data_IF_406692510095
#
_entry.id   IF_406692510095
#
_cell.length_a   1.000
_cell.length_b   1.000
_cell.length_c   1.000
_cell.angle_alpha   90.00
_cell.angle_beta   90.00
_cell.angle_gamma   90.00
#
_symmetry.space_group_name_H-M   'P 1'
#
loop_
_entity.id
_entity.type
_entity.pdbx_description
1 polymer ?
#
# COMPACT_ATOMS: atom_id res chain seq x y z
N UNK A 1 -25.59 -16.76 -9.95
CA UNK A 1 -24.35 -15.62 -10.54
C UNK A 1 -24.54 -13.96 -10.29
N UNK A 2 -24.08 -13.44 -9.31
CA UNK A 2 -24.11 -11.87 -9.27
C UNK A 2 -24.04 -11.36 -11.02
N UNK A 3 -24.90 -10.58 -11.67
CA UNK A 3 -23.93 -10.08 -12.78
C UNK A 3 -23.24 -9.31 -12.81
N UNK A 4 -21.87 -9.31 -13.07
CA UNK A 4 -20.40 -8.46 -12.48
C UNK A 4 -20.93 -7.11 -13.70
N UNK A 5 -20.41 -5.84 -13.14
CA UNK A 5 -20.31 -4.89 -14.16
C UNK A 5 -19.12 -4.46 -14.31
N UNK A 6 -18.59 -4.17 -16.24
CA UNK A 6 -17.98 -3.59 -16.19
C UNK A 6 -17.66 -2.08 -15.43
N UNK A 7 -16.31 -1.63 -15.23
CA UNK A 7 -16.10 -0.58 -14.94
C UNK A 7 -14.49 -0.01 -14.82
N UNK A 8 -14.32 1.25 -14.91
CA UNK A 8 -12.79 2.00 -15.09
C UNK A 8 -13.32 3.00 -13.72
N UNK A 9 -12.24 2.79 -13.26
CA UNK A 9 -11.38 2.93 -11.67
C UNK A 9 -10.66 4.79 -11.95
N UNK A 10 -11.05 5.45 -11.21
CA UNK A 10 -9.86 6.71 -11.27
C UNK A 10 -8.62 6.03 -10.93
N UNK A 11 -7.31 6.65 -11.35
CA UNK A 11 -5.74 6.22 -11.33
C UNK A 11 -5.45 6.58 -9.78
N UNK A 12 -4.84 5.66 -9.05
CA UNK A 12 -4.67 5.92 -7.90
C UNK A 12 -3.71 6.82 -7.93
N UNK A 13 -3.00 7.87 -6.95
CA UNK A 13 -2.08 9.33 -7.06
C UNK A 13 -0.69 7.91 -6.20
N UNK A 14 0.19 8.13 -7.54
CA UNK A 14 1.06 8.12 -6.71
C UNK A 14 1.98 8.74 -5.67
N UNK A 15 2.51 9.03 -4.70
CA UNK A 15 2.89 9.63 -3.45
C UNK A 15 3.99 8.71 -2.99
N UNK A 16 5.32 9.37 -2.60
CA UNK A 16 6.26 8.84 -1.70
C UNK A 16 6.12 8.39 -0.44
N UNK A 17 4.75 8.90 0.32
CA UNK A 17 4.57 9.30 1.32
C UNK A 17 3.11 9.22 1.78
N UNK A 18 2.50 8.25 2.15
CA UNK A 18 1.00 8.41 2.50
C UNK A 18 0.23 9.79 2.65
N UNK A 19 1.14 10.39 3.90
CA UNK A 19 0.50 11.87 4.52
C UNK A 19 0.53 12.76 3.32
N UNK A 20 0.94 12.37 2.31
CA UNK A 20 0.99 12.95 0.82
C UNK A 20 -0.10 13.58 0.33
N UNK A 21 -1.21 12.76 0.64
CA UNK A 21 -2.68 12.39 0.44
C UNK A 21 -3.28 12.85 1.30
N UNK A 22 -3.17 13.23 2.54
CA UNK A 22 -3.78 14.06 3.60
C UNK A 22 -3.64 15.61 2.83
N UNK A 23 -5.19 15.88 3.07
CA UNK A 23 -5.45 17.70 3.23
C UNK A 23 -6.03 18.16 4.28
N UNK A 24 -5.96 19.44 4.74
CA UNK A 24 -6.51 19.83 5.85
C UNK A 24 -7.54 20.93 6.06
N UNK A 25 -8.16 21.18 6.63
CA UNK A 25 -9.04 22.65 6.27
C UNK A 25 -8.69 23.32 7.66
N UNK A 26 -7.71 24.67 7.54
CA UNK A 26 -7.63 25.34 8.72
C UNK A 26 -8.62 26.02 9.01
N UNK A 27 -9.53 26.23 8.76
CA UNK A 27 -10.86 26.81 9.56
C UNK A 27 -10.93 25.92 10.78
N UNK A 28 -12.30 24.51 9.85
CA UNK A 28 -12.55 23.55 10.77
C UNK A 28 -11.74 22.19 11.45
N UNK A 29 -10.03 21.99 10.77
CA UNK A 29 -9.59 21.58 11.42
C UNK A 29 -9.89 19.79 11.07
N UNK A 30 -10.56 19.57 9.81
CA UNK A 30 -11.14 18.65 9.33
C UNK A 30 -9.66 17.96 8.32
N UNK A 31 -9.64 16.63 8.12
CA UNK A 31 -9.30 15.77 7.62
C UNK A 31 -9.43 15.52 6.25
N UNK A 32 -9.37 15.54 5.40
CA UNK A 32 -9.56 14.64 3.85
C UNK A 32 -8.53 14.45 3.10
N UNK A 33 -9.00 13.11 2.11
CA UNK A 33 -8.48 11.98 1.72
C UNK A 33 -9.00 11.74 0.11
N UNK A 34 -10.11 12.69 0.17
CA UNK A 34 -10.68 11.98 -1.24
C UNK A 34 -10.57 13.43 -2.30
N UNK A 35 -10.74 13.18 -3.55
CA UNK A 35 -10.82 14.12 -4.18
C UNK A 35 -11.76 15.55 -4.14
N UNK A 36 -12.33 15.48 -3.56
CA UNK A 36 -13.06 17.25 -3.36
C UNK A 36 -11.97 18.28 -3.04
N UNK A 37 -12.43 19.41 -3.54
CA UNK A 37 -11.15 20.32 -3.10
C UNK A 37 -11.91 21.16 -1.97
N UNK A 38 -12.92 21.26 -1.61
CA UNK A 38 -13.43 21.99 -0.78
C UNK A 38 -14.38 21.59 0.52
N UNK A 39 -14.14 21.98 1.52
CA UNK A 39 -14.55 21.26 3.03
C UNK A 39 -15.47 21.80 3.14
N UNK A 40 -16.92 20.12 3.43
CA UNK A 40 -17.81 20.20 3.38
C UNK A 40 -18.84 20.81 4.46
N UNK A 41 -18.42 21.33 5.78
CA UNK A 41 -19.08 22.04 6.83
C UNK A 41 -18.23 23.71 6.10
N UNK A 42 -17.10 23.96 5.55
CA UNK A 42 -17.02 25.24 5.64
C UNK A 42 -16.54 26.24 4.55
N UNK A 43 -16.86 25.18 2.87
CA UNK A 43 -16.34 25.50 1.92
C UNK A 43 -15.20 26.42 1.66
N UNK A 44 -14.27 26.02 2.72
CA UNK A 44 -12.81 26.62 2.24
C UNK A 44 -11.83 25.47 1.19
N UNK A 45 -11.13 26.03 0.49
CA UNK A 45 -10.45 25.02 -0.01
C UNK A 45 -9.23 24.14 0.91
N UNK A 46 -9.17 22.56 0.56
CA UNK A 46 -8.12 21.82 1.23
C UNK A 46 -7.01 22.19 1.20
N UNK A 47 -6.16 22.60 1.67
CA UNK A 47 -4.88 22.30 1.81
C UNK A 47 -3.82 20.89 2.11
N UNK A 48 -2.45 21.13 1.39
CA UNK A 48 -1.75 19.69 1.88
C UNK A 48 -0.97 19.50 2.54
N UNK A 49 -1.17 18.95 3.97
CA UNK A 49 -0.54 19.01 5.14
C UNK A 49 0.48 19.28 6.00
N UNK A 50 1.61 19.18 4.88
CA UNK A 50 3.13 19.05 4.73
C UNK A 50 2.89 21.20 4.17
N UNK A 51 2.30 21.80 3.55
CA UNK A 51 2.25 23.31 3.24
C UNK A 51 1.98 24.11 4.66
N UNK A 52 0.54 23.45 5.50
CA UNK A 52 0.86 24.00 6.51
C UNK A 52 1.14 24.03 7.83
N UNK A 53 1.78 22.87 7.76
CA UNK A 53 2.70 22.43 8.76
C UNK A 53 3.96 23.13 7.94
N UNK A 54 4.74 23.32 7.39
CA UNK A 54 5.87 24.00 6.83
C UNK A 54 5.12 26.14 7.08
N UNK A 55 3.95 26.59 6.96
CA UNK A 55 3.78 28.00 7.39
C UNK A 55 3.49 27.75 8.61
N UNK A 56 3.51 26.75 9.55
CA UNK A 56 3.47 26.74 11.21
C UNK A 56 4.98 26.99 11.73
N UNK A 57 6.00 26.35 10.93
CA UNK A 57 7.42 25.98 11.18
C UNK A 57 8.35 27.61 11.08
N UNK A 58 7.75 28.28 9.74
CA UNK A 58 7.73 28.96 9.20
C UNK A 58 7.97 30.35 10.45
N UNK A 59 6.56 30.25 11.06
CA UNK A 59 6.34 31.42 11.90
C UNK A 59 6.91 31.20 13.52
N UNK A 60 7.29 30.11 13.70
CA UNK A 60 8.15 29.69 15.09
C UNK A 60 9.73 30.23 14.81
N UNK A 61 10.25 29.81 13.30
CA UNK A 61 11.48 30.44 13.02
C UNK A 61 11.82 32.30 13.00
N UNK A 62 10.51 32.62 12.22
CA UNK A 62 10.48 34.23 12.15
C UNK A 62 10.45 34.75 13.88
N UNK A 63 9.34 34.02 14.62
CA UNK A 63 9.20 34.65 16.10
C UNK A 63 10.43 34.82 16.47
N UNK A 64 11.54 33.27 16.74
CA UNK A 64 12.64 33.53 17.07
C UNK A 64 13.68 34.19 16.94
N UNK A 65 14.07 34.90 15.11
CA UNK A 65 14.36 35.92 14.67
C UNK A 65 13.73 36.96 15.45
N UNK A 66 12.92 37.30 15.70
CA UNK A 66 12.09 38.73 16.75
C UNK A 66 12.29 38.60 17.88
N UNK A 67 12.54 37.26 18.37
CA UNK A 67 13.34 37.60 20.31
C UNK A 67 14.38 37.51 20.15
N UNK A 68 15.40 37.30 18.88
CA UNK A 68 16.51 37.22 19.27
C UNK A 68 17.23 38.85 18.83
N UNK A 69 16.58 39.48 17.97
CA UNK A 69 16.15 41.15 17.51
C UNK A 69 15.79 41.37 19.03
N UNK A 70 15.11 41.28 19.62
CA UNK A 70 14.51 41.57 20.99
C UNK A 70 15.27 41.85 22.08
N UNK A 71 16.42 41.10 21.84
CA UNK A 71 17.31 40.60 23.27
C UNK A 71 18.57 41.41 22.98
N UNK A 72 19.11 41.57 21.34
CA UNK A 72 20.20 42.21 21.25
C UNK A 72 19.76 44.13 21.39
N UNK A 73 18.88 44.11 21.09
CA UNK A 73 18.08 45.73 21.44
C UNK A 73 18.48 46.22 23.12
N UNK A 74 17.46 44.90 23.93
CA UNK A 74 17.81 45.41 25.60
C UNK A 74 19.27 45.01 25.55
N UNK A 75 20.33 44.66 25.03
CA UNK A 75 21.29 44.86 25.72
C UNK A 75 22.34 45.94 24.87
N UNK A 76 21.56 46.43 24.19
CA UNK A 76 22.35 47.95 23.49
C UNK A 76 21.83 48.81 24.41
N UNK A 77 20.00 48.77 24.67
CA UNK A 77 19.33 49.87 25.39
C UNK A 77 20.49 49.84 27.01
N UNK A 78 20.35 48.60 27.94
CA UNK A 78 21.35 48.37 28.97
C UNK A 78 23.20 48.79 29.05
N UNK A 79 23.36 49.59 27.43
CA UNK A 79 24.90 49.71 27.74
C UNK A 79 24.73 51.03 28.27
N UNK A 80 26.07 51.57 29.46
CA UNK A 80 26.31 52.55 29.53
C UNK A 80 27.25 53.23 28.95
N UNK A 81 28.35 52.80 28.60
CA UNK A 81 29.90 52.91 27.99
C UNK A 81 29.41 52.83 26.26
N UNK A 82 30.06 53.40 25.85
CA UNK A 82 30.72 53.35 24.19
C UNK A 82 31.49 51.92 23.86
N UNK A 83 32.08 51.34 24.75
CA UNK A 83 32.67 49.78 24.94
C UNK A 83 31.74 48.26 24.58
N UNK A 84 30.90 48.75 25.41
CA UNK A 84 29.55 47.84 25.81
C UNK A 84 28.85 48.06 24.58
N UNK A 85 28.59 49.26 24.19
CA UNK A 85 27.50 49.57 22.89
C UNK A 85 28.57 49.20 22.00
N UNK A 86 29.74 49.15 21.57
CA UNK A 86 30.42 48.34 20.52
C UNK A 86 30.28 46.95 20.58
N UNK A 87 30.53 46.36 21.99
CA UNK A 87 30.26 44.97 21.62
C UNK A 87 29.01 44.14 22.09
N UNK A 88 28.51 44.87 22.19
CA UNK A 88 26.51 44.69 22.01
C UNK A 88 26.21 44.68 20.87
N UNK A 89 26.48 45.41 19.96
CA UNK A 89 26.23 45.31 18.41
C UNK A 89 27.01 44.46 17.29
N UNK A 90 28.40 44.35 17.93
CA UNK A 90 29.20 43.38 17.21
C UNK A 90 28.79 41.98 17.62
N UNK A 91 28.28 41.57 19.08
CA UNK A 91 27.84 40.49 19.38
C UNK A 91 26.76 40.06 18.87
N UNK A 92 25.85 41.10 18.83
CA UNK A 92 24.34 40.59 18.06
C UNK A 92 24.61 40.35 16.85
N UNK A 93 25.27 41.02 16.14
CA UNK A 93 25.59 40.70 14.62
C UNK A 93 26.07 39.15 14.87
N UNK A 94 27.06 38.94 15.07
CA UNK A 94 27.73 37.40 15.43
C UNK A 94 26.89 36.70 15.63
N UNK A 95 25.80 36.85 16.68
CA UNK A 95 24.88 35.43 17.11
C UNK A 95 23.77 35.79 16.21
N UNK A 96 23.58 36.94 15.65
CA UNK A 96 22.22 36.73 13.99
C UNK A 96 22.68 36.01 12.96
N UNK A 97 24.19 36.36 12.53
CA UNK A 97 25.01 35.52 11.80
C UNK A 97 25.00 34.14 11.91
N UNK A 98 25.58 33.73 12.97
CA UNK A 98 25.62 32.26 13.50
C UNK A 98 24.42 31.36 13.01
N UNK A 99 23.38 32.07 13.86
CA UNK A 99 21.61 32.03 14.05
C UNK A 99 21.26 31.42 12.51
N UNK A 100 21.33 32.48 11.50
CA UNK A 100 21.15 32.29 10.31
C UNK A 100 21.41 30.96 9.31
N UNK A 101 23.20 31.42 9.95
CA UNK A 101 24.16 29.92 9.44
C UNK A 101 23.29 28.47 9.69
N UNK A 102 23.36 28.47 11.12
CA UNK A 102 22.34 27.07 11.75
C UNK A 102 21.12 26.67 11.12
N UNK A 103 20.50 28.09 10.78
CA UNK A 103 18.73 27.60 10.24
C UNK A 103 18.65 27.57 8.98
N UNK A 104 19.70 27.53 7.83
CA UNK A 104 20.11 27.18 6.53
C UNK A 104 20.31 25.83 6.41
N UNK A 105 21.67 25.43 7.60
CA UNK A 105 21.95 23.95 7.45
C UNK A 105 21.15 23.23 8.09
N UNK A 106 20.54 23.60 9.34
CA UNK A 106 19.62 22.54 10.16
C UNK A 106 18.08 22.58 9.63
N UNK A 107 17.74 23.83 9.05
CA UNK A 107 16.03 24.16 8.98
C UNK A 107 15.64 23.35 8.01
N UNK A 108 16.09 22.48 7.09
CA UNK A 108 15.26 21.06 6.64
C UNK A 108 15.07 19.61 7.60
N UNK A 109 15.75 19.30 8.35
CA UNK A 109 16.14 18.54 9.51
C UNK A 109 15.03 18.99 10.35
N UNK A 110 14.70 20.37 11.16
CA UNK A 110 13.55 20.87 11.95
C UNK A 110 12.78 20.78 11.70
N UNK A 111 12.56 21.07 10.07
CA UNK A 111 11.10 21.03 9.62
C UNK A 111 10.28 19.94 9.86
N UNK A 112 11.05 18.42 9.31
CA UNK A 112 10.73 17.20 9.55
C UNK A 112 10.47 16.60 10.93
N UNK A 113 11.72 17.67 11.87
CA UNK A 113 11.07 16.69 13.10
C UNK A 113 9.92 17.32 13.96
N UNK A 114 9.13 19.11 13.55
CA UNK A 114 8.28 19.15 14.12
C UNK A 114 7.27 18.78 13.25
N UNK A 115 7.17 18.69 11.69
CA UNK A 115 6.33 18.28 10.92
C UNK A 115 5.53 16.61 11.83
N UNK A 116 6.48 15.87 12.06
CA UNK A 116 6.36 14.64 12.78
C UNK A 116 5.54 15.03 13.98
N UNK A 117 5.86 15.99 14.59
CA UNK A 117 5.69 15.96 16.44
C UNK A 117 3.78 16.70 15.83
N UNK A 118 4.05 17.62 14.69
CA UNK A 118 2.26 18.14 14.26
C UNK A 118 1.33 17.05 13.95
N UNK A 119 1.66 15.94 12.98
CA UNK A 119 1.29 14.68 12.85
C UNK A 119 0.81 13.52 14.23
N UNK A 120 1.68 13.60 14.93
CA UNK A 120 1.24 12.89 16.11
C UNK A 120 0.30 13.60 17.04
N UNK A 121 0.44 14.87 17.37
CA UNK A 121 -0.60 15.23 18.27
C UNK A 121 -2.39 15.22 17.10
N UNK A 122 -2.20 15.30 16.13
CA UNK A 122 -2.90 15.77 15.02
C UNK A 122 -3.27 14.08 14.90
N UNK A 123 -3.17 12.80 15.06
CA UNK A 123 -3.36 11.52 15.18
C UNK A 123 -5.01 11.13 15.09
N UNK A 124 -5.44 11.85 16.39
CA UNK A 124 -7.06 11.17 16.83
C UNK A 124 -7.88 11.92 15.79
N UNK A 125 -7.65 13.19 15.38
CA UNK A 125 -8.54 14.39 14.77
C UNK A 125 -8.19 13.46 13.31
N UNK A 126 -7.40 13.37 12.55
CA UNK A 126 -7.15 12.29 11.54
C UNK A 126 -7.90 11.25 11.33
N UNK A 127 -7.78 10.25 12.77
CA UNK A 127 -8.11 9.25 12.44
C UNK A 127 -9.85 9.38 12.47
N UNK A 128 -10.16 10.66 13.48
CA UNK A 128 -11.99 11.21 13.63
C UNK A 128 -12.50 11.18 12.12
N UNK A 129 -11.83 12.34 11.27
CA UNK A 129 -12.07 12.48 10.09
C UNK A 129 -12.24 11.21 8.91
N UNK A 130 -10.96 10.26 8.96
CA UNK A 130 -11.37 9.38 8.37
C UNK A 130 -12.52 8.03 8.64
N UNK A 131 -13.20 8.11 9.84
CA UNK A 131 -14.25 7.53 10.34
C UNK A 131 -15.40 7.78 9.29
N UNK A 132 -15.35 9.39 9.33
CA UNK A 132 -16.42 10.54 8.95
C UNK A 132 -16.81 9.95 7.60
N UNK A 133 -15.46 9.35 7.09
CA UNK A 133 -15.48 8.95 5.46
C UNK A 133 -15.58 7.59 5.23
N UNK A 134 -15.51 6.51 6.35
CA UNK A 134 -16.77 5.62 6.34
C UNK A 134 -17.69 5.86 5.98
N UNK A 135 -18.53 6.25 6.60
CA UNK A 135 -19.96 6.96 6.71
C UNK A 135 -20.63 6.90 5.44
N UNK A 136 -19.74 8.02 4.83
CA UNK A 136 -19.71 8.68 3.42
C UNK A 136 -19.82 7.51 2.61
N UNK A 137 -18.77 6.36 2.69
CA UNK A 137 -18.93 5.14 1.73
C UNK A 137 -20.05 4.02 1.75
N UNK A 138 -20.14 4.38 3.43
CA UNK A 138 -21.93 3.20 3.74
C UNK A 138 -23.32 4.14 3.14
N UNK A 139 -22.94 5.35 3.25
CA UNK A 139 -24.12 6.26 2.49
C UNK A 139 -23.95 5.54 0.70
N UNK A 140 -22.78 5.54 0.25
CA UNK A 140 -22.75 5.55 -1.49
C UNK A 140 -23.90 4.31 -1.45
N UNK A 141 -22.78 2.72 -0.58
CA UNK A 141 -23.03 1.74 -0.54
C UNK A 141 -25.07 1.22 -0.73
N UNK A 142 -25.48 2.24 -0.08
CA UNK A 142 -26.82 2.48 0.27
C UNK A 142 -27.52 2.62 -0.78
N UNK A 143 -26.73 3.44 -1.30
CA UNK A 143 -27.29 4.31 -3.30
C UNK A 143 -26.95 3.16 -4.21
N UNK A 144 -26.17 2.08 -4.13
CA UNK A 144 -26.00 1.39 -5.10
C UNK A 144 -24.72 2.22 -5.77
N UNK A 145 -24.04 2.94 -5.25
CA UNK A 145 -23.05 3.49 -5.77
C UNK A 145 -21.65 2.93 -5.35
N UNK A 146 -21.44 1.64 -5.66
CA UNK A 146 -20.38 0.75 -5.26
C UNK A 146 -19.14 1.13 -6.05
N UNK A 147 -18.80 1.32 -7.05
CA UNK A 147 -18.24 2.18 -7.81
C UNK A 147 -17.32 3.22 -6.81
N UNK A 148 -18.30 4.16 -6.64
CA UNK A 148 -17.55 5.24 -5.69
C UNK A 148 -17.30 5.07 -4.10
N UNK A 149 -18.26 3.95 -3.69
CA UNK A 149 -17.75 3.30 -2.36
C UNK A 149 -16.31 2.55 -2.09
N UNK A 150 -16.28 2.10 -3.52
CA UNK A 150 -14.31 1.09 -3.44
C UNK A 150 -13.94 2.16 -3.78
N UNK A 151 -13.88 3.37 -4.54
CA UNK A 151 -12.83 4.27 -4.75
C UNK A 151 -12.26 4.96 -3.53
N UNK A 152 -13.99 5.53 -2.74
CA UNK A 152 -13.20 6.18 -1.75
C UNK A 152 -12.41 5.50 -0.61
N UNK A 153 -12.99 3.75 -0.56
CA UNK A 153 -12.53 3.09 0.65
C UNK A 153 -11.00 2.85 -0.21
N UNK A 154 -10.48 2.92 -1.19
CA UNK A 154 -9.35 2.57 -1.36
C UNK A 154 -8.24 3.64 -1.03
N UNK A 155 -8.47 4.75 -1.10
CA UNK A 155 -8.12 5.99 -0.60
C UNK A 155 -8.22 6.04 1.11
N UNK A 156 -9.50 5.46 1.75
CA UNK A 156 -9.15 6.05 3.10
C UNK A 156 -8.22 4.33 3.70
N UNK A 157 -8.77 3.43 3.34
CA UNK A 157 -7.84 2.39 3.49
C UNK A 157 -6.46 2.34 3.06
N UNK A 158 -6.01 3.35 3.08
CA UNK A 158 -3.97 3.58 2.66
C UNK A 158 -3.37 4.51 4.25
N UNK A 159 -4.28 4.64 5.46
CA UNK A 159 -4.59 5.15 6.39
C UNK A 159 -5.10 3.95 7.43
N UNK A 160 -5.50 3.45 7.10
CA UNK A 160 -6.56 2.30 8.10
C UNK A 160 -6.61 1.00 6.85
N UNK A 161 -5.51 0.26 7.90
CA UNK A 161 -4.77 -0.85 7.89
C UNK A 161 -5.81 -1.90 8.71
N UNK A 162 -6.94 -2.74 8.67
CA UNK A 162 -8.04 -3.70 9.38
C UNK A 162 -8.51 -4.09 8.41
N UNK A 163 -8.69 -5.78 8.97
CA UNK A 163 -9.04 -6.51 8.38
C UNK A 163 -10.57 -6.41 7.46
N UNK A 164 -11.53 -5.42 8.63
CA UNK A 164 -12.90 -5.07 7.77
C UNK A 164 -12.75 -4.37 6.68
N UNK A 165 -11.46 -3.10 6.32
CA UNK A 165 -11.17 -2.32 5.19
C UNK A 165 -10.75 -3.25 4.00
N UNK A 166 -10.28 -4.71 4.07
CA UNK A 166 -9.80 -5.36 3.18
C UNK A 166 -11.13 -6.22 3.07
N UNK A 167 -11.41 -6.30 3.89
CA UNK A 167 -12.44 -7.41 3.37
C UNK A 167 -14.09 -6.54 2.70
N UNK A 168 -14.14 -5.89 3.31
CA UNK A 168 -14.94 -4.25 2.74
C UNK A 168 -14.90 -3.95 1.22
N UNK A 169 -13.35 -3.84 0.66
CA UNK A 169 -12.59 -3.52 -0.90
C UNK A 169 -12.93 -4.83 -1.37
N UNK A 170 -12.43 -5.92 -1.17
CA UNK A 170 -13.03 -7.86 -1.44
C UNK A 170 -14.59 -7.04 -1.98
N UNK A 171 -15.17 -6.90 -1.40
CA UNK A 171 -16.77 -7.33 -1.58
C UNK A 171 -17.42 -6.29 -2.35
N UNK A 172 -16.62 -5.15 -2.48
CA UNK A 172 -16.88 -3.97 -3.68
C UNK A 172 -16.36 -4.48 -5.03
N UNK A 173 -15.20 -4.93 -5.14
CA UNK A 173 -14.38 -5.68 -5.82
C UNK A 173 -15.30 -7.01 -7.01
N UNK A 174 -16.08 -7.50 -6.29
CA UNK A 174 -16.54 -9.24 -6.03
C UNK A 174 -17.85 -8.58 -7.26
N UNK A 175 -18.09 -7.14 -7.18
CA UNK A 175 -19.15 -6.97 -7.76
C UNK A 175 -18.80 -6.53 -9.67
N UNK A 176 -17.68 -6.53 -9.79
CA UNK A 176 -17.27 -5.49 -11.00
C UNK A 176 -16.07 -6.73 -12.02
N UNK A 177 -15.95 -6.59 -13.17
CA UNK A 177 -15.59 -7.43 -14.15
C UNK A 177 -13.81 -6.90 -13.28
N UNK A 178 -13.11 -8.29 -13.69
CA UNK A 178 -11.82 -7.29 -13.23
C UNK A 178 -10.67 -7.40 -14.48
N UNK A 179 -9.71 -6.54 -14.59
CA UNK A 179 -9.01 -6.49 -15.60
C UNK A 179 -7.79 -6.19 -15.84
N UNK A 180 -6.88 -6.70 -16.33
CA UNK A 180 -5.18 -6.83 -16.54
C UNK A 180 -4.79 -4.98 -16.07
N UNK A 181 -5.96 -4.34 -17.18
CA UNK A 181 -5.66 -2.58 -17.13
C UNK A 181 -5.67 -2.29 -15.78
N UNK A 182 -6.57 -2.78 -15.20
CA UNK A 182 -6.72 -2.00 -13.45
C UNK A 182 -5.44 -2.58 -12.66
N UNK A 183 -4.99 -1.57 -11.79
CA UNK A 183 -4.36 -1.66 -10.02
C UNK A 183 -5.58 -2.72 -9.18
N UNK A 184 -4.94 -3.51 -9.50
CA UNK A 184 -5.80 -5.02 -8.51
C UNK A 184 -4.52 -4.93 -7.54
N UNK A 185 -4.87 -5.12 -6.36
CA UNK A 185 -4.01 -5.74 -5.30
C UNK A 185 -4.44 -7.17 -4.78
N UNK A 186 -3.87 -7.85 -4.44
CA UNK A 186 -3.65 -9.12 -3.64
C UNK A 186 -3.06 -9.56 -1.98
N UNK A 187 -1.88 -9.26 -2.31
CA UNK A 187 -1.20 -9.09 -0.82
C UNK A 187 -1.56 -8.33 0.12
N UNK A 188 -1.79 -6.97 -0.01
CA UNK A 188 -2.26 -5.83 0.76
C UNK A 188 -4.08 -6.37 1.36
N UNK A 189 -4.66 -6.99 0.49
CA UNK A 189 -5.81 -7.66 0.75
C UNK A 189 -5.97 -8.97 1.50
N UNK A 190 -4.97 -9.47 1.52
CA UNK A 190 -5.15 -10.57 2.65
C UNK A 190 -5.71 -10.74 3.79
N UNK A 191 -6.70 -11.83 4.05
CA UNK A 191 -7.56 -11.60 5.46
C UNK A 191 -6.69 -12.52 6.39
N UNK A 192 -6.58 -11.80 7.50
CA UNK A 192 -6.10 -12.96 8.86
C UNK A 192 -6.39 -14.06 8.88
N UNK A 193 -8.19 -14.30 8.48
CA UNK A 193 -8.85 -15.43 8.74
C UNK A 193 -9.64 -16.01 7.33
N UNK A 194 -9.31 -16.88 7.26
CA UNK A 194 -10.58 -17.75 6.13
C UNK A 194 -11.55 -16.68 5.94
N UNK A 195 -11.88 -16.45 4.44
CA UNK A 195 -13.31 -15.20 3.82
C UNK A 195 -13.21 -15.91 2.37
N UNK A 196 -14.58 -16.39 2.63
CA UNK A 196 -15.37 -16.55 1.37
C UNK A 196 -15.09 -15.62 -0.17
N UNK A 197 -15.75 -14.62 0.30
CA UNK A 197 -15.44 -13.37 -0.77
C UNK A 197 -14.24 -12.96 -0.85
N UNK A 198 -13.06 -13.07 0.02
CA UNK A 198 -11.72 -13.47 -0.81
C UNK A 198 -11.55 -14.49 -1.75
N UNK A 199 -11.81 -15.71 -1.52
CA UNK A 199 -11.37 -16.67 -2.44
C UNK A 199 -12.25 -16.45 -3.75
N UNK A 200 -12.96 -15.75 -3.63
CA UNK A 200 -14.21 -15.55 -5.02
C UNK A 200 -13.06 -14.59 -5.91
N UNK A 201 -12.82 -13.64 -5.16
CA UNK A 201 -12.03 -12.62 -5.31
C UNK A 201 -10.18 -12.96 -5.73
N UNK A 202 -10.00 -14.21 -5.15
CA UNK A 202 -8.72 -14.68 -5.64
C UNK A 202 -8.87 -14.85 -7.00
N UNK A 203 -9.52 -16.09 -7.20
CA UNK A 203 -10.21 -16.73 -8.21
C UNK A 203 -10.34 -15.75 -9.53
N UNK A 204 -10.63 -14.87 -9.39
CA UNK A 204 -10.60 -13.90 -10.77
C UNK A 204 -9.57 -13.04 -11.01
N UNK A 205 -8.85 -12.61 -10.04
CA UNK A 205 -7.20 -12.30 -9.91
C UNK A 205 -6.31 -13.23 -10.96
N UNK A 206 -6.46 -14.23 -10.47
CA UNK A 206 -5.48 -15.12 -10.53
C UNK A 206 -5.74 -15.82 -12.24
N UNK A 207 -6.72 -15.43 -12.57
CA UNK A 207 -7.23 -15.81 -14.35
C UNK A 207 -6.46 -14.81 -15.06
N UNK A 208 -6.33 -13.11 -14.24
CA UNK A 208 -6.34 -11.88 -15.21
C UNK A 208 -4.99 -11.30 -15.17
N UNK A 209 -4.31 -11.28 -13.15
CA UNK A 209 -2.90 -11.21 -13.59
C UNK A 209 -2.54 -12.02 -12.14
N UNK A 210 -1.98 -13.28 -12.97
CA UNK A 210 -1.24 -14.59 -11.71
C UNK A 210 -0.24 -14.06 -11.07
N UNK A 211 0.69 -13.28 -12.12
CA UNK A 211 1.68 -12.36 -11.44
C UNK A 211 1.51 -12.38 -9.92
N UNK A 212 0.60 -11.32 -9.36
CA UNK A 212 0.27 -11.13 -8.34
C UNK A 212 0.24 -12.07 -6.98
N UNK A 213 -0.10 -13.33 -7.51
CA UNK A 213 0.56 -14.10 -6.62
C UNK A 213 1.79 -14.69 -6.32
N UNK A 214 1.59 -13.87 -4.92
CA UNK A 214 2.95 -14.10 -3.76
C UNK A 214 3.40 -15.32 -3.04
N UNK A 215 4.64 -15.14 -2.29
CA UNK A 215 4.30 -16.00 -1.29
C UNK A 215 3.58 -15.88 0.34
N UNK A 216 3.18 -15.01 0.54
CA UNK A 216 2.04 -14.47 1.43
C UNK A 216 0.68 -14.85 0.75
N UNK A 217 0.21 -15.56 -0.18
CA UNK A 217 -1.07 -16.02 -0.97
C UNK A 217 -0.66 -17.40 -1.31
N UNK A 218 0.23 -17.68 -1.26
CA UNK A 218 0.38 -19.33 -1.29
C UNK A 218 0.19 -20.10 0.00
N UNK A 219 0.82 -19.12 1.43
CA UNK A 219 0.62 -19.58 2.82
C UNK A 219 -0.82 -19.40 2.97
N UNK A 220 -1.47 -18.10 2.43
CA UNK A 220 -2.72 -18.25 2.78
C UNK A 220 -3.80 -19.91 2.40
N UNK A 221 -3.39 -19.88 1.24
CA UNK A 221 -4.31 -20.87 0.29
C UNK A 221 -3.78 -22.30 0.86
N UNK A 222 -2.52 -22.58 1.36
CA UNK A 222 -2.12 -23.57 1.81
C UNK A 222 -2.90 -23.86 3.40
N UNK A 223 -2.79 -22.74 4.06
CA UNK A 223 -3.18 -22.62 5.55
C UNK A 223 -4.93 -22.87 5.36
N UNK A 224 -5.40 -22.66 4.52
CA UNK A 224 -6.65 -22.63 4.43
C UNK A 224 -7.21 -23.65 3.40
N UNK A 225 -6.56 -24.33 3.00
CA UNK A 225 -6.68 -25.94 1.62
C UNK A 225 -7.77 -26.14 1.99
N UNK A 226 -8.63 -26.76 3.17
CA UNK A 226 -9.48 -28.00 3.07
C UNK A 226 -11.04 -27.15 3.03
N UNK A 227 -10.85 -25.45 3.56
CA UNK A 227 -11.81 -24.59 3.34
C UNK A 227 -12.12 -24.30 1.74
N UNK A 228 -10.93 -24.00 1.05
CA UNK A 228 -11.16 -23.83 -0.03
C UNK A 228 -11.62 -24.83 -1.42
N UNK A 229 -10.82 -26.16 -0.90
CA UNK A 229 -11.52 -27.04 -1.59
C UNK A 229 -13.26 -27.48 -1.24
N UNK A 230 -13.97 -27.17 -0.26
CA UNK A 230 -15.28 -26.97 -0.32
C UNK A 230 -16.09 -25.72 -1.05
N UNK A 231 -15.27 -25.03 -1.93
CA UNK A 231 -15.66 -24.01 -2.69
C UNK A 231 -16.36 -24.75 -4.21
N UNK A 232 -16.96 -24.14 -4.73
CA UNK A 232 -17.08 -24.57 -6.62
C UNK A 232 -15.88 -24.39 -7.24
N UNK A 233 -15.54 -24.78 -7.65
CA UNK A 233 -14.33 -25.25 -8.18
C UNK A 233 -12.82 -24.81 -7.58
N UNK A 234 -13.44 -25.29 -5.99
CA UNK A 234 -11.93 -24.96 -5.35
C UNK A 234 -10.61 -25.83 -5.68
N UNK A 235 -10.63 -26.86 -6.20
CA UNK A 235 -9.55 -27.69 -6.72
C UNK A 235 -8.47 -26.91 -7.90
N UNK A 236 -9.92 -26.36 -8.96
CA UNK A 236 -9.23 -26.14 -10.22
C UNK A 236 -8.62 -24.51 -9.76
N UNK A 237 -9.34 -23.76 -8.48
CA UNK A 237 -8.75 -22.95 -8.43
C UNK A 237 -7.17 -23.16 -8.02
N UNK A 238 -6.60 -24.14 -6.84
CA UNK A 238 -6.03 -24.28 -6.12
C UNK A 238 -4.86 -24.63 -7.19
N UNK A 239 -5.03 -25.30 -8.16
CA UNK A 239 -4.37 -25.43 -9.17
C UNK A 239 -3.69 -24.41 -10.03
N UNK A 240 -4.95 -23.64 -10.60
CA UNK A 240 -4.22 -22.50 -10.51
C UNK A 240 -3.51 -21.57 -10.03
N UNK A 241 -3.25 -21.67 -8.64
CA UNK A 241 -2.74 -20.52 -8.14
C UNK A 241 -1.09 -21.59 -7.98
N UNK A 242 -0.92 -22.91 -7.08
CA UNK A 242 -0.17 -23.33 -7.81
C UNK A 242 0.84 -23.61 -9.09
N UNK A 243 0.24 -23.31 -10.31
CA UNK A 243 0.71 -22.97 -11.53
C UNK A 243 1.49 -21.64 -11.41
N UNK A 244 0.68 -20.91 -10.73
CA UNK A 244 1.18 -19.50 -10.49
C UNK A 244 2.64 -19.32 -9.77
N UNK A 245 3.00 -20.14 -9.08
CA UNK A 245 4.23 -20.51 -8.16
C UNK A 245 4.97 -20.54 -9.34
N UNK A 246 5.19 -21.31 -10.51
CA UNK A 246 6.22 -22.02 -10.99
C UNK A 246 7.27 -20.64 -11.89
N UNK A 247 6.41 -19.42 -11.47
CA UNK A 247 7.30 -18.38 -11.99
C UNK A 247 8.66 -18.28 -11.34
N UNK A 248 9.02 -18.90 -10.07
CA UNK A 248 9.81 -18.58 -9.06
C UNK A 248 10.27 -20.00 -8.89
N UNK A 249 11.93 -20.35 -8.80
CA UNK A 249 12.37 -21.82 -8.31
C UNK A 249 12.06 -21.58 -7.09
N UNK A 250 12.37 -20.73 -5.67
CA UNK A 250 12.12 -20.32 -5.00
C UNK A 250 10.82 -20.83 -3.96
N UNK A 251 10.09 -20.13 -4.95
CA UNK A 251 8.29 -20.52 -4.30
C UNK A 251 8.34 -22.65 -4.92
N UNK A 252 8.57 -23.20 -6.30
CA UNK A 252 8.42 -24.62 -6.62
C UNK A 252 9.10 -25.41 -5.15
N UNK A 253 10.53 -25.06 -4.56
CA UNK A 253 11.27 -25.71 -3.55
C UNK A 253 10.47 -25.80 -2.09
N UNK A 254 9.55 -24.58 -2.21
CA UNK A 254 8.70 -24.83 -1.07
C UNK A 254 7.68 -25.03 -0.76
N UNK A 255 7.14 -25.00 -2.13
CA UNK A 255 5.38 -25.35 -2.51
C UNK A 255 5.36 -26.61 -3.31
N UNK A 256 6.22 -27.61 -2.97
CA UNK A 256 6.58 -29.07 -4.39
C UNK A 256 5.07 -29.99 -3.28
N UNK A 257 4.97 -29.71 -2.25
CA UNK A 257 4.16 -30.59 -2.05
C UNK A 257 2.70 -30.67 -2.44
N UNK A 258 2.42 -29.27 -2.72
CA UNK A 258 1.17 -27.95 -3.56
C UNK A 258 1.10 -28.40 -4.58
N UNK A 259 2.26 -28.58 -5.25
CA UNK A 259 2.43 -28.73 -6.42
C UNK A 259 2.23 -29.78 -7.30
N UNK A 260 2.52 -30.90 -6.75
CA UNK A 260 2.24 -32.47 -7.01
C UNK A 260 1.05 -32.83 -6.65
N UNK A 261 0.56 -31.99 -5.57
CA UNK A 261 -0.91 -32.67 -5.61
C UNK A 261 -1.68 -32.38 -6.15
N UNK A 262 -1.58 -30.88 -6.98
CA UNK A 262 -2.59 -30.35 -8.23
C UNK A 262 -1.89 -30.40 -9.43
N UNK A 263 -1.43 -31.26 -9.61
CA UNK A 263 -0.28 -31.27 -11.47
C UNK A 263 -0.85 -31.13 -12.06
N UNK A 264 -2.21 -32.16 -11.58
CA UNK A 264 -3.10 -32.40 -13.18
C UNK A 264 -4.00 -31.19 -13.57
N UNK A 265 -4.23 -30.08 -12.83
CA UNK A 265 -4.73 -28.49 -12.98
C UNK A 265 -4.01 -27.97 -13.83
N UNK A 266 -2.76 -28.01 -13.76
CA UNK A 266 -1.61 -27.14 -13.94
C UNK A 266 -1.97 -27.12 -15.97
N UNK A 267 -2.29 -25.58 -16.60
CA UNK A 267 -2.11 -25.60 -18.33
C UNK A 267 -0.64 -26.76 -18.67
N UNK A 268 -0.97 -26.85 -20.08
CA UNK A 268 0.15 -27.30 -20.41
C UNK A 268 1.71 -26.38 -20.64
N UNK A 269 1.35 -25.40 -20.71
CA UNK A 269 2.93 -24.18 -21.05
C UNK A 269 3.17 -24.30 -19.36
N UNK A 270 2.48 -24.47 -18.72
CA UNK A 270 2.67 -24.27 -16.72
C UNK A 270 3.36 -25.40 -16.55
N UNK A 271 3.08 -26.40 -17.24
CA UNK A 271 3.97 -28.18 -16.94
C UNK A 271 4.83 -27.86 -17.53
N UNK A 272 4.99 -27.44 -18.82
CA UNK A 272 6.59 -27.24 -20.05
C UNK A 272 7.58 -26.64 -19.06
N UNK A 273 7.29 -25.65 -18.21
CA UNK A 273 8.07 -24.78 -17.55
C UNK A 273 8.17 -25.24 -16.27
N UNK A 274 7.63 -25.78 -15.60
CA UNK A 274 7.96 -26.55 -14.73
C UNK A 274 8.93 -27.84 -14.78
N UNK A 275 8.68 -28.77 -15.82
CA UNK A 275 10.00 -29.26 -16.28
C UNK A 275 11.38 -28.72 -16.88
N UNK A 276 11.40 -27.95 -17.51
CA UNK A 276 12.51 -27.02 -17.68
C UNK A 276 13.11 -26.60 -16.54
N UNK A 277 12.72 -26.23 -15.59
CA UNK A 277 12.99 -25.58 -14.45
C UNK A 277 13.46 -27.25 -13.55
N UNK A 278 12.79 -27.88 -13.47
CA UNK A 278 13.57 -28.97 -12.90
C UNK A 278 15.04 -29.32 -13.68
N UNK A 279 15.12 -29.74 -14.49
CA UNK A 279 16.27 -30.06 -15.44
C UNK A 279 17.47 -29.26 -15.23
N UNK A 280 16.94 -27.93 -15.12
CA UNK A 280 17.90 -26.96 -14.64
C UNK A 280 18.83 -27.10 -13.48
N UNK A 281 17.78 -27.64 -12.05
CA UNK A 281 17.98 -27.66 -10.87
C UNK A 281 18.18 -28.95 -10.44
N UNK A 282 18.49 -29.92 -11.43
CA UNK A 282 18.58 -31.33 -10.97
C UNK A 282 19.65 -31.73 -10.68
N UNK A 283 20.55 -30.82 -10.08
CA UNK A 283 22.30 -31.33 -9.26
C UNK A 283 21.87 -30.75 -7.90
N UNK A 284 20.83 -29.40 -7.24
CA UNK A 284 20.55 -29.14 -6.21
C UNK A 284 19.58 -29.94 -5.08
N UNK A 285 18.94 -30.99 -5.08
CA UNK A 285 18.78 -32.21 -4.76
C UNK A 285 17.67 -31.68 -4.18
N UNK A 286 16.52 -32.56 -3.41
CA UNK A 286 15.27 -32.13 -3.03
C UNK A 286 14.12 -31.84 -3.58
N UNK A 287 14.16 -32.59 -5.24
CA UNK A 287 13.24 -32.06 -6.45
C UNK A 287 12.89 -33.50 -6.88
N UNK A 288 13.29 -34.57 -6.33
CA UNK A 288 13.11 -36.04 -6.81
C UNK A 288 11.61 -36.51 -6.72
N UNK A 289 10.60 -36.33 -5.79
CA UNK A 289 9.24 -36.65 -5.62
C UNK A 289 9.12 -35.38 -6.45
N UNK A 290 9.24 -34.33 -7.14
CA UNK A 290 8.31 -33.60 -7.66
C UNK A 290 9.05 -33.80 -9.55
N UNK A 291 10.16 -34.05 -9.73
CA UNK A 291 10.43 -35.13 -10.90
C UNK A 291 9.53 -36.29 -10.95
N UNK A 292 9.56 -36.95 -10.62
CA UNK A 292 8.87 -38.38 -10.36
C UNK A 292 7.22 -38.17 -10.96
N UNK A 293 6.79 -36.95 -10.13
CA UNK A 293 5.69 -36.52 -10.35
C UNK A 293 5.24 -35.68 -11.61
N UNK A 294 5.85 -34.93 -12.54
CA UNK A 294 6.05 -34.53 -13.41
C UNK A 294 6.39 -35.44 -14.93
N UNK A 295 7.35 -36.45 -15.01
CA UNK A 295 7.18 -37.58 -15.38
C UNK A 295 6.33 -38.26 -16.01
N UNK A 296 5.49 -38.77 -14.49
CA UNK A 296 4.14 -39.86 -14.60
C UNK A 296 3.21 -38.90 -15.71
N UNK A 297 3.04 -37.67 -15.22
CA UNK A 297 2.18 -36.71 -15.74
C UNK A 297 2.40 -36.27 -17.28
N UNK A 298 3.63 -36.34 -17.76
CA UNK A 298 3.93 -35.81 -19.26
C UNK A 298 3.60 -37.11 -19.77
N UNK A 299 3.97 -38.84 -19.37
CA UNK A 299 3.65 -39.84 -20.23
C UNK A 299 2.29 -39.75 -20.11
N UNK A 300 1.42 -39.46 -18.95
CA UNK A 300 0.23 -40.16 -19.09
C UNK A 300 -0.92 -39.44 -20.10
N UNK A 301 -0.21 -37.58 -19.94
CA UNK A 301 -1.44 -37.26 -21.10
C UNK A 301 -0.39 -36.33 -22.13
N UNK A 302 0.81 -35.97 -22.35
CA UNK A 302 1.75 -35.54 -22.93
C UNK A 302 2.95 -35.99 -23.91
N UNK A 303 2.85 -37.23 -24.03
CA UNK A 303 4.10 -38.25 -24.21
C UNK A 303 4.07 -37.96 -25.76
N UNK A 304 2.78 -37.90 -26.60
CA UNK A 304 3.37 -37.36 -28.15
C UNK A 304 3.33 -36.16 -28.60
N UNK A 305 3.29 -34.74 -27.44
CA UNK A 305 3.79 -33.50 -27.42
C UNK A 305 5.07 -33.48 -27.88
N UNK A 306 5.70 -33.10 -29.02
CA UNK A 306 7.14 -32.80 -28.83
C UNK A 306 8.10 -31.55 -28.32
N UNK A 307 7.49 -30.79 -28.20
CA UNK A 307 7.74 -29.79 -26.90
C UNK A 307 8.18 -30.46 -25.41
N UNK A 308 7.71 -31.75 -25.06
CA UNK A 308 8.34 -32.15 -23.73
C UNK A 308 9.57 -32.92 -24.33
N UNK A 309 10.02 -33.56 -25.42
CA UNK A 309 10.83 -34.62 -25.60
C UNK A 309 12.16 -33.99 -25.45
N UNK A 310 13.03 -34.75 -25.05
CA UNK A 310 14.59 -33.89 -24.14
C UNK A 310 14.36 -33.04 -23.06
N UNK A 311 13.12 -32.55 -22.08
CA UNK A 311 13.21 -32.17 -21.07
C UNK A 311 13.45 -32.69 -19.61
N UNK A 312 13.39 -33.32 -19.69
CA UNK A 312 13.35 -34.36 -18.23
C UNK A 312 14.17 -36.15 -18.54
#
# INVERSE_FOLDING_TARGET
MKKRVGVQFRKMQKTAHVYERLQTCTRCHTYHVLWDTHCSECGREYQPIREVAAKVTRRYVQTRFLLLGLFVLLAILCADTLTQLAVGCAGGILVFVCFFVMQRKFGAYERDVDFLRYMTQETEIIKKSLLLHQEEIGFDVKEERIKDAYEKIREVGQFLHSDTIKLRKIMYLNHFVLRKDMELELESLLPTTYDKDFVEYLREVVKVQPQLVKRSVLDYVNRYKSKILLHENGEQLIGQIAGAALRMSAYVAEYQELIIEYIDYLPRERLLRLARMISRHHHEGGWERLEEAVKRRIETHHSFDPDFHGVL
#
